data_IF_393858071796
#
_entry.id   IF_393858071796
#
_cell.length_a   1.000
_cell.length_b   1.000
_cell.length_c   1.000
_cell.angle_alpha   90.00
_cell.angle_beta   90.00
_cell.angle_gamma   90.00
#
_symmetry.space_group_name_H-M   'P 1'
#
loop_
_entity.id
_entity.type
_entity.pdbx_description
1 polymer ?
#
# COMPACT_ATOMS: atom_id res chain seq x y z
N UNK A 1 -3.45 -2.67 5.89
CA UNK A 1 -3.00 -2.26 5.03
C UNK A 1 -4.12 -1.11 4.89
N UNK A 2 -3.66 0.09 4.19
CA UNK A 2 -4.49 1.69 3.72
C UNK A 2 -5.81 1.16 2.79
N UNK A 3 -5.71 0.04 2.19
CA UNK A 3 -6.41 -0.61 0.74
C UNK A 3 -7.75 -1.28 2.16
N UNK A 4 -7.97 -1.13 3.30
CA UNK A 4 -8.96 -1.96 4.08
C UNK A 4 -9.44 -1.19 4.62
N UNK A 5 -8.63 0.28 4.82
CA UNK A 5 -9.18 1.18 5.90
C UNK A 5 -9.32 2.50 5.18
N UNK A 6 -9.22 2.44 3.99
CA UNK A 6 -9.41 4.01 3.00
C UNK A 6 -10.99 4.31 3.17
N UNK A 7 -11.98 3.61 3.25
CA UNK A 7 -13.28 4.63 3.38
C UNK A 7 -13.28 5.28 5.14
N UNK A 8 -12.47 4.83 5.85
CA UNK A 8 -12.72 5.26 6.90
C UNK A 8 -11.27 6.30 7.38
N UNK A 9 -10.26 6.16 6.84
CA UNK A 9 -9.18 6.98 6.95
C UNK A 9 -9.40 8.28 5.90
N UNK A 10 -9.42 8.03 4.44
CA UNK A 10 -9.42 9.30 3.44
C UNK A 10 -10.90 9.46 2.98
N UNK A 11 -11.94 8.51 2.62
CA UNK A 11 -13.28 8.85 2.36
C UNK A 11 -14.16 9.86 3.62
N UNK A 12 -13.90 9.06 5.13
CA UNK A 12 -14.56 10.03 6.34
C UNK A 12 -13.87 10.80 6.85
N UNK A 13 -12.14 10.20 6.78
CA UNK A 13 -11.78 11.24 7.93
C UNK A 13 -10.88 12.56 7.43
N UNK A 14 -11.09 12.69 5.85
CA UNK A 14 -10.74 13.94 5.11
C UNK A 14 -11.98 14.76 4.37
N UNK A 15 -13.33 14.07 5.25
CA UNK A 15 -14.28 14.38 4.70
C UNK A 15 -14.56 14.25 3.36
N UNK A 16 -14.49 13.79 2.44
CA UNK A 16 -14.56 13.70 0.98
C UNK A 16 -16.21 13.25 1.15
N UNK A 17 -16.96 12.36 1.75
CA UNK A 17 -18.22 11.85 1.85
C UNK A 17 -18.92 13.34 1.80
N UNK A 18 -18.92 14.55 2.78
CA UNK A 18 -19.43 15.46 2.77
C UNK A 18 -19.08 16.90 2.27
N UNK A 19 -17.76 17.06 1.70
CA UNK A 19 -17.24 17.79 0.97
C UNK A 19 -16.29 17.19 -0.52
N UNK A 20 -16.99 17.23 -1.30
CA UNK A 20 -16.19 16.18 -2.49
C UNK A 20 -15.37 17.35 -3.53
N UNK A 21 -15.36 18.47 -3.41
CA UNK A 21 -14.44 19.85 -3.55
C UNK A 21 -13.20 19.47 -3.34
N UNK A 22 -13.29 19.08 -1.63
CA UNK A 22 -11.80 18.55 -1.31
C UNK A 22 -10.92 18.03 -1.90
N UNK A 23 -11.44 16.77 -3.14
CA UNK A 23 -10.76 16.21 -3.59
C UNK A 23 -9.83 16.70 -4.50
N UNK A 24 -9.62 17.61 -5.41
CA UNK A 24 -8.61 18.16 -5.73
C UNK A 24 -7.86 19.14 -4.82
N UNK A 25 -8.42 19.45 -3.84
CA UNK A 25 -7.27 20.36 -3.30
C UNK A 25 -6.28 19.33 -2.21
N UNK A 26 -6.42 18.04 -2.21
CA UNK A 26 -5.55 16.92 -2.00
C UNK A 26 -5.10 15.76 -2.57
N UNK A 27 -5.11 15.93 -3.89
CA UNK A 27 -5.51 15.19 -4.62
C UNK A 27 -5.15 15.39 -6.03
N UNK A 28 -5.16 16.91 -6.37
CA UNK A 28 -5.10 17.56 -7.93
C UNK A 28 -3.46 17.56 -8.15
N UNK A 29 -2.90 17.52 -7.18
CA UNK A 29 -1.38 17.49 -7.35
C UNK A 29 -0.25 16.05 -7.81
N UNK A 30 -0.93 15.17 -7.05
CA UNK A 30 -0.71 13.73 -7.04
C UNK A 30 -0.59 13.34 -8.13
N UNK A 31 0.29 12.24 -8.42
CA UNK A 31 0.38 11.52 -10.10
C UNK A 31 0.41 10.05 -10.29
N UNK A 32 0.03 9.05 -9.17
CA UNK A 32 -0.31 7.55 -8.73
C UNK A 32 -0.68 7.59 -7.83
N UNK A 33 -1.38 6.48 -7.45
CA UNK A 33 -1.39 5.32 -6.31
C UNK A 33 -0.64 4.60 -6.03
N UNK A 34 0.40 4.36 -5.25
CA UNK A 34 1.26 3.01 -5.29
C UNK A 34 0.63 2.03 -4.10
N UNK A 35 0.12 1.06 -3.96
CA UNK A 35 0.01 -0.12 -3.49
C UNK A 35 1.72 -1.27 -2.82
N UNK A 36 1.85 -0.59 -1.98
CA UNK A 36 3.07 -1.77 -1.48
C UNK A 36 2.58 -3.18 -1.01
N UNK A 37 2.81 -4.11 -1.13
CA UNK A 37 2.15 -5.67 -1.27
C UNK A 37 3.31 -6.52 -0.36
N UNK A 38 2.88 -7.29 0.59
CA UNK A 38 3.70 -8.07 0.98
C UNK A 38 3.83 -9.78 0.56
N UNK A 39 2.58 -10.14 0.31
CA UNK A 39 1.53 -11.37 -0.24
C UNK A 39 0.16 -10.86 -1.29
N UNK A 40 0.76 -11.48 -1.98
CA UNK A 40 -0.65 -11.67 -3.11
C UNK A 40 -2.31 -12.00 -2.47
N UNK A 41 -3.13 -11.32 -2.65
CA UNK A 41 -4.21 -11.11 -2.33
C UNK A 41 -5.16 -10.54 -3.16
N UNK A 42 -5.97 -11.68 -4.16
CA UNK A 42 -6.49 -10.59 -5.29
C UNK A 42 -7.38 -9.58 -5.11
N UNK A 43 -8.56 -10.21 -3.87
CA UNK A 43 -9.31 -8.75 -3.28
C UNK A 43 -8.88 -7.87 -2.80
N UNK A 44 -7.59 -8.01 -2.05
CA UNK A 44 -7.13 -6.54 -2.04
C UNK A 44 -6.87 -5.68 -2.98
N UNK A 45 -5.93 -6.46 -4.35
CA UNK A 45 -5.20 -5.88 -5.44
C UNK A 45 -6.88 -5.03 -6.18
N UNK A 46 -7.83 -5.53 -6.37
CA UNK A 46 -9.24 -5.43 -6.90
C UNK A 46 -9.42 -3.71 -5.87
N UNK A 47 -9.84 -4.22 -4.82
CA UNK A 47 -9.82 -3.13 -3.90
C UNK A 47 -8.64 -1.97 -4.40
N UNK A 48 -7.50 -2.24 -4.46
CA UNK A 48 -6.91 -1.39 -4.48
C UNK A 48 -7.01 -0.43 -6.38
N UNK A 49 -7.50 -0.78 -7.41
CA UNK A 49 -7.78 -0.54 -8.55
C UNK A 49 -9.21 0.35 -8.39
N UNK A 50 -10.21 0.01 -7.39
CA UNK A 50 -11.32 0.72 -7.15
C UNK A 50 -10.92 2.11 -6.50
N UNK A 51 -9.68 2.12 -6.02
CA UNK A 51 -9.58 3.28 -4.95
C UNK A 51 -8.63 4.37 -6.09
N UNK A 52 -7.90 3.79 -6.25
CA UNK A 52 -6.97 4.56 -7.35
C UNK A 52 -8.02 5.55 -8.46
N UNK A 53 -8.73 4.18 -8.91
CA UNK A 53 -9.89 4.89 -9.86
C UNK A 53 -10.71 5.95 -9.27
N UNK A 54 -11.38 5.82 -8.14
CA UNK A 54 -12.05 7.02 -7.42
C UNK A 54 -11.51 7.80 -7.11
N UNK A 55 -10.30 8.16 -7.39
CA UNK A 55 -9.46 9.22 -7.19
C UNK A 55 -8.92 9.20 -8.45
N UNK A 56 -9.21 8.65 -9.44
CA UNK A 56 -8.95 9.52 -10.81
C UNK A 56 -6.99 9.34 -11.33
N UNK A 57 -6.20 8.27 -10.54
CA UNK A 57 -5.02 8.63 -10.56
C UNK A 57 -4.93 6.67 -10.67
N UNK A 58 -3.31 6.75 -11.45
CA UNK A 58 -3.05 5.56 -11.59
C UNK A 58 -2.30 4.40 -11.08
N UNK A 59 -2.91 3.43 -10.82
CA UNK A 59 -2.18 2.39 -9.88
C UNK A 59 -1.17 1.69 -10.07
N UNK A 60 0.25 2.01 -9.12
CA UNK A 60 1.29 1.37 -8.96
C UNK A 60 1.54 0.33 -8.12
N UNK A 61 1.27 -1.10 -8.24
CA UNK A 61 1.30 -2.21 -6.98
C UNK A 61 2.77 -2.54 -7.27
N UNK A 62 3.58 -2.32 -5.99
CA UNK A 62 5.10 -2.92 -5.74
C UNK A 62 5.16 -4.04 -4.59
N UNK A 63 5.57 -5.31 -5.60
CA UNK A 63 5.94 -6.66 -4.39
C UNK A 63 6.56 -6.14 -3.38
N UNK A 64 6.68 -5.27 -2.16
CA UNK A 64 7.77 -5.31 -1.03
C UNK A 64 7.91 -6.53 -0.12
N UNK A 65 8.43 -7.79 -0.62
CA UNK A 65 8.37 -8.65 0.18
C UNK A 65 9.10 -8.75 1.19
N UNK A 66 9.41 -9.81 2.24
CA UNK A 66 9.89 -9.49 3.44
C UNK A 66 11.50 -8.88 3.37
N UNK A 67 11.98 -8.54 2.24
CA UNK A 67 13.15 -7.30 1.97
C UNK A 67 14.26 -7.87 2.64
N UNK A 68 14.94 -8.86 1.83
CA UNK A 68 16.41 -9.13 2.61
C UNK A 68 16.37 -10.08 3.75
N UNK A 69 15.16 -9.81 4.79
CA UNK A 69 15.01 -10.58 6.46
C UNK A 69 14.89 -12.09 6.06
N UNK A 70 14.27 -12.81 4.53
CA UNK A 70 14.32 -14.16 4.47
C UNK A 70 15.70 -14.67 3.47
N UNK A 71 16.56 -13.71 3.07
CA UNK A 71 17.71 -13.88 2.71
C UNK A 71 18.95 -13.81 4.07
N UNK A 72 18.41 -12.74 4.45
CA UNK A 72 19.15 -12.99 6.16
C UNK A 72 19.04 -13.49 6.76
N UNK A 73 18.00 -14.47 7.11
CA UNK A 73 17.78 -15.66 8.22
C UNK A 73 18.29 -16.68 7.71
N UNK A 74 18.22 -16.94 6.06
CA UNK A 74 18.64 -18.13 5.63
C UNK A 74 20.29 -18.05 5.51
N UNK A 75 21.00 -16.55 5.58
CA UNK A 75 22.12 -16.18 5.82
C UNK A 75 22.91 -16.94 7.43
N UNK A 76 22.06 -16.23 8.29
CA UNK A 76 21.98 -16.86 9.55
C UNK A 76 21.85 -17.58 10.64
N UNK A 77 20.87 -18.66 9.42
CA UNK A 77 20.80 -20.40 9.86
C UNK A 77 22.21 -20.86 9.46
N UNK A 78 22.64 -20.57 8.25
CA UNK A 78 23.89 -21.37 7.45
C UNK A 78 25.20 -21.02 8.24
N UNK A 79 25.41 -19.76 8.99
CA UNK A 79 26.26 -19.21 9.45
C UNK A 79 26.31 -20.06 10.72
N UNK A 80 28.06 -20.45 10.70
CA UNK A 80 28.49 -21.39 12.36
C UNK A 80 28.28 -20.48 13.77
N UNK A 81 28.01 -20.75 14.75
CA UNK A 81 27.97 -20.28 16.02
C UNK A 81 29.28 -19.46 15.93
N UNK A 82 29.30 -18.68 15.95
CA UNK A 82 30.65 -17.45 16.40
C UNK A 82 30.75 -18.05 17.47
N UNK A 83 32.65 -18.65 17.46
CA UNK A 83 33.28 -19.17 18.58
C UNK A 83 33.20 -17.53 19.79
N UNK A 84 33.28 -18.06 20.56
CA UNK A 84 33.52 -17.21 21.64
C UNK A 84 34.66 -16.67 22.41
#
# INVERSE_FOLDING_TARGET
>A
ALVRSYEALVVRGLGLDRFPELHDSYFGNYRRVVYLVQRHDDALLQRAHAIAAGLGLPLEVRFTGYGGLEARLLAALAAPPAAG
#
